data_IF_541442584257
#
_entry.id   IF_541442584257
#
_cell.length_a   1.000
_cell.length_b   1.000
_cell.length_c   1.000
_cell.angle_alpha   90.00
_cell.angle_beta   90.00
_cell.angle_gamma   90.00
#
_symmetry.space_group_name_H-M   'P 1'
#
loop_
_entity.id
_entity.type
_entity.pdbx_description
1 polymer ?
#
# COMPACT_ATOMS: atom_id res chain seq x y z
N UNK A 1 22.26 14.79 -19.86
CA UNK A 1 21.20 14.15 -19.95
C UNK A 1 20.29 14.97 -19.36
N UNK A 2 19.21 15.82 -18.95
CA UNK A 2 18.38 16.34 -18.18
C UNK A 2 17.86 14.95 -17.61
N UNK A 3 17.47 14.85 -16.47
CA UNK A 3 16.16 13.66 -16.09
C UNK A 3 15.22 14.51 -15.72
N UNK A 4 14.60 14.10 -16.30
CA UNK A 4 12.90 14.68 -16.51
C UNK A 4 12.20 15.54 -14.88
N UNK A 5 12.47 16.17 -15.03
CA UNK A 5 11.62 17.01 -13.72
C UNK A 5 9.79 16.63 -13.96
N UNK A 6 9.62 15.97 -15.00
CA UNK A 6 7.67 15.77 -15.20
C UNK A 6 7.44 14.90 -14.28
N UNK A 7 8.29 13.66 -14.01
CA UNK A 7 7.95 12.75 -12.52
C UNK A 7 7.55 13.07 -11.27
N UNK A 8 8.58 14.34 -11.11
CA UNK A 8 8.08 14.87 -9.58
C UNK A 8 7.01 15.69 -9.54
N UNK A 9 6.54 16.14 -9.94
CA UNK A 9 4.98 17.04 -9.80
C UNK A 9 3.80 15.79 -9.45
N UNK A 10 3.69 14.99 -10.47
CA UNK A 10 2.82 14.08 -10.16
C UNK A 10 2.63 13.60 -8.23
N UNK A 11 3.82 13.10 -8.21
CA UNK A 11 3.82 12.43 -6.87
C UNK A 11 4.01 13.88 -5.93
N UNK A 12 4.73 15.08 -6.00
CA UNK A 12 4.24 16.08 -5.29
C UNK A 12 3.15 16.40 -4.46
N UNK A 13 1.87 16.68 -6.06
CA UNK A 13 0.92 16.96 -5.81
C UNK A 13 0.45 15.78 -5.18
N UNK A 14 0.20 14.60 -5.34
CA UNK A 14 -0.14 13.33 -4.35
C UNK A 14 0.10 13.74 -2.81
N UNK A 15 1.53 13.65 -2.87
CA UNK A 15 1.57 13.47 -1.36
C UNK A 15 1.13 15.19 -0.58
N UNK A 16 1.30 16.55 -0.84
CA UNK A 16 0.68 17.96 -1.05
C UNK A 16 -1.16 17.74 -0.10
N UNK A 17 -1.61 16.78 -1.87
CA UNK A 17 -2.95 16.38 -1.70
C UNK A 17 -3.56 15.43 -0.01
N UNK A 18 -2.63 14.51 -0.13
CA UNK A 18 -2.92 13.71 0.77
C UNK A 18 -2.74 14.43 2.36
N UNK A 19 -1.36 15.05 2.35
CA UNK A 19 -0.99 15.79 3.77
C UNK A 19 -2.12 16.70 3.84
N UNK A 20 -2.69 17.46 2.98
CA UNK A 20 -3.71 18.41 3.25
C UNK A 20 -4.95 17.52 3.55
N UNK A 21 -4.89 16.59 3.18
CA UNK A 21 -6.36 15.54 3.85
C UNK A 21 -6.53 15.39 5.05
N UNK A 22 -5.13 14.91 5.05
CA UNK A 22 -5.16 14.00 7.19
C UNK A 22 -4.92 15.43 8.02
N UNK A 23 -4.91 16.48 7.67
CA UNK A 23 -4.77 17.75 8.40
C UNK A 23 -6.47 18.20 8.13
N UNK A 24 -7.22 18.32 7.39
CA UNK A 24 -8.36 18.64 7.14
C UNK A 24 -9.61 17.62 7.90
N UNK A 25 -9.32 16.43 8.07
CA UNK A 25 -9.37 15.19 8.73
C UNK A 25 -9.87 14.99 10.22
N UNK A 26 -11.13 15.76 10.65
CA UNK A 26 -11.77 16.06 12.45
C UNK A 26 -11.88 14.00 12.33
N UNK A 27 -12.42 13.40 11.73
CA UNK A 27 -12.61 11.91 11.76
C UNK A 27 -12.63 10.79 10.49
N UNK A 28 -12.55 9.61 11.24
CA UNK A 28 -12.25 8.76 9.89
C UNK A 28 -10.59 8.55 9.05
N UNK A 29 -9.89 8.87 9.52
CA UNK A 29 -8.21 9.23 9.12
C UNK A 29 -7.93 7.38 9.25
N UNK A 30 -8.49 6.65 10.12
CA UNK A 30 -7.90 5.20 10.26
C UNK A 30 -7.32 4.35 9.48
N UNK A 31 -7.86 4.51 8.17
CA UNK A 31 -7.15 4.05 7.05
C UNK A 31 -6.08 4.53 6.43
N UNK A 32 -5.82 5.84 6.70
CA UNK A 32 -5.33 6.36 6.14
C UNK A 32 -3.99 6.05 5.27
N UNK A 33 -3.11 5.65 6.33
CA UNK A 33 -1.62 5.25 6.06
C UNK A 33 -1.99 4.02 5.07
N UNK A 34 -2.93 3.05 5.33
CA UNK A 34 -3.16 2.26 4.20
C UNK A 34 -3.63 3.09 2.75
N UNK A 35 -4.54 3.51 2.73
CA UNK A 35 -4.90 4.38 1.46
C UNK A 35 -3.35 5.64 0.75
N UNK A 36 -3.19 5.75 1.73
CA UNK A 36 -2.01 7.06 1.20
C UNK A 36 -0.38 5.89 0.71
N UNK A 37 -0.46 4.63 1.45
CA UNK A 37 0.98 3.80 1.07
C UNK A 37 0.40 3.40 -0.36
N UNK A 38 -0.79 2.65 -0.41
CA UNK A 38 -1.43 2.16 -1.70
C UNK A 38 -1.31 2.64 -3.14
N UNK A 39 -2.23 4.40 -2.58
CA UNK A 39 -1.58 5.11 -3.84
C UNK A 39 0.13 5.61 -4.11
N UNK A 40 0.60 5.77 -3.10
CA UNK A 40 2.27 6.10 -3.32
C UNK A 40 2.77 4.89 -3.87
N UNK A 41 2.37 3.55 -3.94
CA UNK A 41 3.33 2.74 -4.54
C UNK A 41 3.10 2.95 -5.77
N UNK A 42 1.74 3.62 -6.72
CA UNK A 42 1.93 3.90 -7.87
C UNK A 42 2.58 4.70 -8.84
N UNK A 43 3.08 6.11 -7.90
CA UNK A 43 3.60 7.10 -8.14
C UNK A 43 5.64 6.38 -8.33
N UNK A 44 5.76 5.36 -7.14
CA UNK A 44 7.08 4.67 -7.04
C UNK A 44 7.11 3.28 -8.09
N UNK A 45 5.99 3.16 -8.67
CA UNK A 45 6.82 2.60 -10.26
C UNK A 45 5.84 1.16 -9.64
N UNK A 46 5.52 0.95 -8.72
CA UNK A 46 5.08 -1.23 -8.36
C UNK A 46 3.97 -1.04 -7.54
N UNK A 47 2.88 -0.43 -8.40
CA UNK A 47 1.64 -0.38 -8.02
C UNK A 47 1.45 -2.27 -8.04
N UNK A 48 0.44 -2.19 -7.16
CA UNK A 48 -0.15 -3.71 -7.01
C UNK A 48 -1.27 -4.25 -8.02
N UNK A 49 -1.17 -4.96 -8.73
CA UNK A 49 -1.72 -5.36 -9.61
C UNK A 49 -3.30 -5.26 -9.13
N UNK A 50 -4.24 -5.47 -9.91
CA UNK A 50 -5.94 -5.28 -9.19
C UNK A 50 -6.41 -7.00 -9.38
N UNK A 51 -7.22 -7.42 -8.63
CA UNK A 51 -7.68 -9.04 -8.46
C UNK A 51 -9.13 -8.75 -9.62
N UNK A 52 -8.81 -9.69 -10.79
CA UNK A 52 -9.68 -10.14 -11.51
C UNK A 52 -10.69 -11.50 -11.72
N UNK A 53 -9.97 -11.79 -11.15
CA UNK A 53 -10.33 -13.39 -10.55
C UNK A 53 -10.49 -13.82 -9.27
N UNK A 54 -12.06 -14.17 -8.70
CA UNK A 54 -12.19 -13.97 -7.02
C UNK A 54 -10.84 -15.58 -6.79
N UNK A 55 -11.02 -16.63 -7.58
CA UNK A 55 -10.04 -17.78 -7.12
C UNK A 55 -9.15 -17.63 -7.12
N UNK A 56 -8.05 -16.00 -7.62
CA UNK A 56 -7.10 -15.63 -6.58
C UNK A 56 -6.52 -15.10 -5.63
N UNK A 57 -6.81 -16.44 -4.65
CA UNK A 57 -6.76 -15.66 -2.85
C UNK A 57 -5.56 -15.52 -2.49
N UNK A 58 -4.55 -15.48 -3.29
CA UNK A 58 -3.15 -15.28 -2.51
C UNK A 58 -2.88 -13.61 -3.54
N UNK A 59 -2.10 -12.60 -2.44
CA UNK A 59 -1.39 -11.74 -3.04
C UNK A 59 0.31 -12.11 -2.78
N UNK A 60 0.71 -12.30 -4.16
CA UNK A 60 2.67 -12.98 -4.39
C UNK A 60 3.09 -10.99 -4.20
N UNK A 61 3.78 -10.72 -2.98
CA UNK A 61 4.48 -9.53 -2.48
C UNK A 61 5.50 -9.12 -3.41
N UNK A 62 5.86 -10.71 -3.81
CA UNK A 62 7.15 -9.95 -4.93
C UNK A 62 7.11 -9.55 -6.38
N UNK A 63 5.89 -10.54 -7.13
CA UNK A 63 5.40 -10.22 -8.18
C UNK A 63 3.96 -9.04 -8.29
N UNK A 64 3.96 -8.78 -7.08
CA UNK A 64 2.70 -7.62 -6.50
C UNK A 64 1.34 -7.96 -7.55
N UNK A 65 0.80 -9.49 -7.39
CA UNK A 65 -0.13 -9.76 -8.00
C UNK A 65 -1.32 -10.48 -7.30
N UNK A 66 -2.14 -10.82 -7.91
CA UNK A 66 -3.15 -11.98 -7.02
C UNK A 66 -3.03 -13.73 -8.06
N UNK A 67 -2.36 -14.32 -7.34
CA UNK A 67 -2.98 -15.79 -7.56
C UNK A 67 -3.94 -16.86 -6.83
N UNK A 68 -3.74 -18.05 -7.46
CA UNK A 68 -4.65 -19.11 -7.15
C UNK A 68 -4.20 -20.12 -6.47
N UNK A 69 -2.56 -19.83 -6.23
CA UNK A 69 -2.28 -20.72 -5.68
C UNK A 69 -0.99 -20.52 -4.75
N UNK A 70 -0.77 -20.51 -3.54
CA UNK A 70 0.05 -20.21 -2.57
C UNK A 70 1.53 -20.11 -3.32
N UNK A 71 2.36 -18.86 -3.53
CA UNK A 71 4.19 -19.04 -3.76
C UNK A 71 4.58 -19.96 -3.40
N UNK A 72 5.95 -20.35 -3.95
CA UNK A 72 6.74 -21.20 -3.08
C UNK A 72 7.50 -20.99 -2.37
N UNK A 73 7.61 -18.94 -2.41
CA UNK A 73 8.53 -18.53 -1.17
C UNK A 73 7.57 -17.41 -0.04
N UNK A 74 8.39 -17.51 1.01
CA UNK A 74 6.86 -17.04 2.13
C UNK A 74 6.60 -15.72 2.00
N UNK A 75 7.23 -14.79 1.00
CA UNK A 75 6.27 -13.39 0.58
C UNK A 75 5.38 -13.61 0.26
N UNK A 76 4.11 -14.33 0.45
CA UNK A 76 2.74 -13.70 0.57
C UNK A 76 1.82 -13.83 1.22
N UNK A 77 0.52 -13.16 0.89
CA UNK A 77 -0.26 -13.05 1.71
C UNK A 77 -1.36 -13.99 1.70
N UNK A 78 -1.91 -14.56 2.68
CA UNK A 78 -3.19 -15.19 3.66
C UNK A 78 -4.68 -15.01 2.72
N UNK A 79 -5.04 -15.63 2.64
CA UNK A 79 -6.44 -15.40 1.85
C UNK A 79 -7.16 -13.96 2.47
N UNK A 80 -7.03 -14.21 4.28
CA UNK A 80 -8.06 -13.33 4.97
C UNK A 80 -7.38 -11.81 4.61
N UNK A 81 -5.91 -11.50 4.78
CA UNK A 81 -5.59 -10.05 3.92
C UNK A 81 -5.57 -10.11 2.64
N UNK A 82 -5.79 -10.97 1.69
CA UNK A 82 -5.43 -10.85 0.38
C UNK A 82 -6.80 -10.37 0.00
N UNK A 83 -8.17 -10.62 0.87
CA UNK A 83 -9.62 -9.88 -0.08
C UNK A 83 -9.41 -8.77 0.68
N UNK A 84 -8.49 -8.30 1.87
CA UNK A 84 -8.70 -6.69 2.33
C UNK A 84 -7.83 -5.96 1.35
N UNK A 85 -6.74 -6.33 0.80
CA UNK A 85 -5.91 -5.89 -0.13
C UNK A 85 -6.41 -6.12 -1.35
N UNK A 86 -7.56 -6.88 -1.52
CA UNK A 86 -8.10 -6.48 -3.16
C UNK A 86 -9.18 -5.55 -3.27
N UNK A 87 -9.84 -5.34 -2.19
CA UNK A 87 -10.70 -4.45 -1.80
C UNK A 87 -9.75 -2.79 -1.91
N UNK A 88 -8.53 -2.27 -0.90
CA UNK A 88 -7.57 -1.34 -1.24
C UNK A 88 -7.30 -0.65 -2.60
N UNK A 89 -6.93 -1.99 -3.27
CA UNK A 89 -6.24 -2.12 -5.05
C UNK A 89 -7.09 -1.77 -5.84
N UNK A 90 -8.28 -1.69 -5.81
CA UNK A 90 -9.71 -1.47 -6.60
C UNK A 90 -10.42 -0.18 -6.38
N UNK A 91 -10.24 0.52 -5.19
CA UNK A 91 -11.34 1.47 -4.60
C UNK A 91 -10.52 2.86 -5.22
N UNK A 92 -10.96 4.02 -4.98
CA UNK A 92 -10.35 5.10 -5.02
C UNK A 92 -10.08 5.69 -3.66
N UNK A 93 -9.24 6.52 -3.85
CA UNK A 93 -8.57 6.68 -2.23
C UNK A 93 -9.60 7.40 -1.38
N UNK A 94 -10.94 8.15 -1.33
CA UNK A 94 -12.32 8.04 -0.79
C UNK A 94 -12.86 7.27 0.20
N UNK A 95 -12.54 6.15 -0.95
CA UNK A 95 -13.40 4.97 -0.59
C UNK A 95 -12.83 4.11 0.21
N UNK A 96 -10.99 4.10 0.40
CA UNK A 96 -10.16 2.94 1.13
C UNK A 96 -10.78 3.56 2.39
N UNK A 97 -11.11 4.78 2.63
CA UNK A 97 -11.26 5.52 4.03
C UNK A 97 -12.16 4.68 5.05
N UNK A 98 -13.34 4.27 4.03
CA UNK A 98 -14.76 3.70 4.30
C UNK A 98 -14.77 2.04 4.90
N UNK A 99 -13.51 1.98 4.30
CA UNK A 99 -13.54 0.00 4.58
C UNK A 99 -13.79 0.00 6.04
N UNK A 100 -14.20 -0.73 6.38
CA UNK A 100 -14.60 -1.38 7.92
C UNK A 100 -13.70 -2.04 8.09
N UNK A 101 -12.09 -2.37 8.95
CA UNK A 101 -11.39 -2.90 9.57
C UNK A 101 -11.53 -2.61 10.92
N UNK A 102 -11.43 -3.78 11.99
CA UNK A 102 -10.85 -3.77 13.05
C UNK A 102 -9.42 -3.06 13.38
N UNK A 103 -8.74 -2.80 14.62
CA UNK A 103 -7.47 -1.90 14.85
C UNK A 103 -6.73 -2.96 14.16
N UNK A 104 -7.14 -4.34 14.71
CA UNK A 104 -6.10 -5.60 14.27
C UNK A 104 -5.97 -5.63 12.97
N UNK A 105 -6.85 -5.72 12.51
CA UNK A 105 -6.93 -6.08 10.94
C UNK A 105 -6.07 -4.91 10.21
N UNK A 106 -6.18 -3.56 10.55
CA UNK A 106 -5.93 -2.24 9.87
C UNK A 106 -4.33 -2.72 10.17
N UNK A 107 -3.45 -2.57 11.13
CA UNK A 107 -2.09 -2.90 11.82
C UNK A 107 -1.75 -4.66 10.68
N UNK A 108 -2.73 -5.55 11.28
CA UNK A 108 -1.50 -6.58 9.84
C UNK A 108 -1.13 -6.58 8.50
N UNK A 109 -2.62 -5.68 7.52
CA UNK A 109 -2.20 -4.87 6.51
C UNK A 109 -1.40 -3.82 6.15
N UNK A 110 -1.21 -2.76 7.07
CA UNK A 110 -0.03 -1.91 6.80
C UNK A 110 1.08 -2.69 7.28
N UNK A 111 1.38 -3.36 8.33
CA UNK A 111 2.51 -4.55 8.61
C UNK A 111 3.00 -5.25 6.72
N UNK A 112 1.88 -5.77 5.94
CA UNK A 112 1.97 -6.12 5.11
C UNK A 112 2.36 -5.31 4.22
N UNK A 113 1.96 -4.14 4.02
CA UNK A 113 1.98 -3.16 3.17
C UNK A 113 3.68 -2.51 3.19
N UNK A 114 4.08 -2.67 4.38
CA UNK A 114 5.31 -1.93 4.61
C UNK A 114 6.35 -3.40 4.22
N UNK A 115 5.86 -4.54 4.63
CA UNK A 115 6.47 -5.41 3.79
C UNK A 115 6.62 -5.61 2.13
N UNK A 116 5.90 -5.07 1.42
CA UNK A 116 5.49 -4.94 0.20
C UNK A 116 6.46 -3.78 -0.21
N UNK A 117 6.25 -2.61 0.47
CA UNK A 117 7.38 -1.74 0.12
C UNK A 117 8.86 -2.01 0.27
N UNK A 118 8.97 -2.57 1.58
CA UNK A 118 10.71 -3.51 1.61
C UNK A 118 10.73 -3.83 0.56
N UNK A 119 10.61 -5.16 -0.12
CA UNK A 119 10.67 -5.91 -1.17
C UNK A 119 10.93 -4.73 -2.81
N UNK A 120 10.00 -3.80 -2.53
CA UNK A 120 10.29 -3.25 -3.95
C UNK A 120 11.50 -1.27 -3.82
N UNK A 121 11.50 -1.35 -3.15
CA UNK A 121 12.52 -0.50 -2.43
C UNK A 121 13.43 -0.91 -2.01
N UNK A 122 14.77 -1.23 -2.52
CA UNK A 122 15.98 -1.85 -1.97
C UNK A 122 16.61 -1.01 -1.53
N UNK A 123 16.73 0.60 -1.83
CA UNK A 123 17.82 1.40 -1.50
C UNK A 123 16.86 1.90 0.13
N UNK A 124 15.68 1.64 0.17
CA UNK A 124 14.92 2.35 1.77
C UNK A 124 15.72 0.88 2.73
N UNK A 125 16.10 -0.14 2.63
CA UNK A 125 16.90 -1.19 3.31
C UNK A 125 18.48 -0.84 3.86
N UNK A 126 18.46 0.06 2.92
CA UNK A 126 19.85 1.12 3.86
C UNK A 126 19.66 2.13 4.96
N UNK A 127 18.27 2.53 4.93
CA UNK A 127 17.75 3.45 5.69
C UNK A 127 16.98 2.95 6.40
N UNK A 128 17.23 2.18 7.52
CA UNK A 128 16.20 1.52 8.46
C UNK A 128 15.28 1.70 8.38
N UNK A 129 14.31 1.98 7.00
CA UNK A 129 13.32 2.92 6.67
C UNK A 129 11.62 2.07 7.65
N UNK A 130 12.04 0.53 7.81
CA UNK A 130 10.88 -0.39 8.08
C UNK A 130 10.57 0.35 9.68
N UNK A 131 11.24 0.78 10.14
CA UNK A 131 11.91 1.19 11.89
C UNK A 131 10.68 2.77 11.85
N UNK A 132 11.65 3.34 10.75
CA UNK A 132 11.07 4.74 10.59
C UNK A 132 9.80 4.96 9.80
N UNK A 133 9.24 4.26 9.49
CA UNK A 133 7.63 3.88 8.62
C UNK A 133 6.56 3.17 9.96
N UNK A 134 7.23 1.96 10.67
CA UNK A 134 6.77 1.68 11.82
C UNK A 134 6.26 3.06 13.27
N UNK A 135 7.58 4.02 13.11
CA UNK A 135 7.44 5.18 13.95
C UNK A 135 6.13 6.01 13.63
N UNK A 136 6.46 6.54 12.24
CA UNK A 136 5.42 7.46 11.97
C UNK A 136 4.16 6.65 12.02
N UNK A 137 3.81 5.61 11.56
CA UNK A 137 2.34 5.11 11.47
C UNK A 137 1.78 4.36 12.36
N UNK A 138 2.67 4.09 14.05
CA UNK A 138 2.52 3.73 15.29
C UNK A 138 1.29 4.96 16.59
#
# INVERSE_FOLDING_TARGET
MLREESSNHELFDYLEHSIKYLDGCEERFSNFHIAFLTGLSAYLGFEPGRRDDPSKKYFDLRNGSFVILPPTHPDYCEAHITEILARFFSAPFKEMLDIPLTGKLRNEVLETLVKYFGIHLPLLKKVNSTEILREIFS
#
